data_IF_309766349735
#
_entry.id   IF_309766349735
#
_cell.length_a   1.000
_cell.length_b   1.000
_cell.length_c   1.000
_cell.angle_alpha   90.00
_cell.angle_beta   90.00
_cell.angle_gamma   90.00
#
_symmetry.space_group_name_H-M   'P 1'
#
loop_
_entity.id
_entity.type
_entity.pdbx_description
1 polymer ?
#
# COMPACT_ATOMS: atom_id res chain seq x y z
N UNK A 1 33.76 14.35 -10.21
CA UNK A 1 33.76 14.81 -8.93
C UNK A 1 32.45 13.80 -8.18
N UNK A 2 32.95 12.60 -7.72
CA UNK A 2 32.00 11.54 -7.24
C UNK A 2 31.28 12.22 -5.44
N UNK A 3 30.03 12.24 -5.08
CA UNK A 3 29.70 12.83 -4.18
C UNK A 3 29.05 11.71 -3.43
N UNK A 4 29.85 11.17 -2.62
CA UNK A 4 29.75 9.90 -1.71
C UNK A 4 28.20 9.70 -0.53
N UNK A 5 27.28 9.99 -1.05
CA UNK A 5 25.99 10.19 -0.57
C UNK A 5 25.88 9.53 1.25
N UNK A 6 25.51 9.79 2.15
CA UNK A 6 25.75 9.09 3.75
C UNK A 6 24.19 8.20 3.72
N UNK A 7 24.10 7.66 2.49
CA UNK A 7 22.71 6.73 3.05
C UNK A 7 22.87 5.68 3.62
N UNK A 8 24.08 5.18 3.77
CA UNK A 8 24.22 3.92 4.31
C UNK A 8 24.83 3.77 6.10
N UNK A 9 24.42 4.74 6.58
CA UNK A 9 24.70 5.45 8.07
C UNK A 9 23.83 6.28 8.19
N UNK A 10 22.37 5.32 8.87
CA UNK A 10 21.63 6.70 9.92
C UNK A 10 21.86 6.78 10.92
N UNK A 11 22.56 7.86 11.22
CA UNK A 11 22.54 8.51 12.88
C UNK A 11 21.86 8.02 13.38
N UNK A 12 21.82 6.90 14.68
CA UNK A 12 20.73 6.98 15.22
C UNK A 12 20.27 8.43 16.43
N UNK A 13 19.36 8.69 16.22
CA UNK A 13 18.96 10.01 17.07
C UNK A 13 18.71 9.17 18.32
N UNK A 14 19.43 10.11 19.23
CA UNK A 14 19.06 9.01 20.34
C UNK A 14 18.09 10.32 21.12
N UNK A 15 16.71 9.79 21.23
CA UNK A 15 15.67 10.89 21.96
C UNK A 15 16.05 11.24 22.94
N UNK A 16 16.93 12.95 22.92
CA UNK A 16 16.97 13.59 24.11
C UNK A 16 15.50 13.31 24.59
N UNK A 17 15.40 13.16 25.79
CA UNK A 17 13.77 13.57 27.04
C UNK A 17 13.29 14.73 26.36
N UNK A 18 12.69 14.94 25.98
CA UNK A 18 11.97 15.62 25.91
C UNK A 18 10.97 16.16 27.49
N UNK A 19 11.55 16.99 27.94
CA UNK A 19 11.04 16.93 29.39
C UNK A 19 9.42 17.27 29.27
N UNK A 20 8.76 16.95 29.19
CA UNK A 20 7.17 17.00 29.48
C UNK A 20 6.65 17.84 30.17
N UNK A 21 7.46 19.07 30.03
CA UNK A 21 6.44 20.04 30.67
C UNK A 21 5.76 21.30 29.73
N UNK A 22 4.48 20.10 29.68
CA UNK A 22 3.42 20.07 28.32
C UNK A 22 2.56 21.31 29.68
N UNK A 23 3.22 22.59 29.74
CA UNK A 23 2.44 23.85 29.94
C UNK A 23 1.24 23.70 28.91
N UNK A 24 0.01 23.60 28.83
CA UNK A 24 -0.58 23.74 27.96
C UNK A 24 -0.43 25.19 27.40
N UNK A 25 -0.14 25.01 26.11
CA UNK A 25 -0.17 26.75 25.75
C UNK A 25 -1.63 27.16 25.79
N UNK A 26 -2.16 27.93 26.34
CA UNK A 26 -3.76 28.19 26.55
C UNK A 26 -3.75 29.40 25.47
N UNK A 27 -3.55 29.53 24.60
CA UNK A 27 -3.67 30.47 23.28
C UNK A 27 -4.52 29.67 22.59
N UNK A 28 -5.93 28.93 23.17
CA UNK A 28 -7.10 29.09 22.74
C UNK A 28 -7.90 30.59 23.09
N UNK A 29 -8.52 31.19 22.32
CA UNK A 29 -8.81 32.54 22.93
C UNK A 29 -10.00 32.01 23.06
N UNK A 30 -10.68 32.35 24.78
CA UNK A 30 -11.46 32.01 25.04
C UNK A 30 -12.94 31.87 23.64
N UNK A 31 -13.49 30.97 23.39
CA UNK A 31 -14.76 30.89 22.76
C UNK A 31 -15.59 32.08 22.99
N UNK A 32 -15.26 33.54 22.66
CA UNK A 32 -15.96 34.50 22.32
C UNK A 32 -17.55 33.64 21.67
N UNK A 33 -18.75 33.49 22.63
CA UNK A 33 -19.68 33.19 22.21
C UNK A 33 -20.85 34.11 21.36
N UNK A 34 -19.98 34.54 19.71
CA UNK A 34 -20.53 35.21 19.02
C UNK A 34 -20.82 34.69 18.52
N UNK A 35 -22.38 35.13 18.44
CA UNK A 35 -23.73 34.28 17.85
C UNK A 35 -23.62 34.12 16.37
N UNK A 36 -22.57 35.06 15.36
CA UNK A 36 -22.86 34.62 13.93
C UNK A 36 -21.13 33.62 13.75
N UNK A 37 -20.58 32.60 14.55
CA UNK A 37 -19.77 32.04 14.31
C UNK A 37 -20.24 30.48 14.26
N UNK A 38 -21.05 30.12 14.55
CA UNK A 38 -21.93 28.77 14.26
C UNK A 38 -22.79 29.30 12.66
N UNK A 39 -22.68 30.23 11.74
CA UNK A 39 -23.32 30.70 10.23
C UNK A 39 -22.02 30.29 9.49
N UNK A 40 -21.20 30.09 9.90
CA UNK A 40 -19.67 30.25 9.11
C UNK A 40 -19.39 28.58 9.28
N UNK A 41 -19.88 28.14 10.55
CA UNK A 41 -18.93 26.73 10.32
C UNK A 41 -20.57 25.85 9.73
N UNK A 42 -21.96 26.05 9.78
CA UNK A 42 -22.85 25.71 8.80
C UNK A 42 -22.37 25.35 7.35
N UNK A 43 -21.51 25.99 6.99
CA UNK A 43 -21.06 26.30 5.56
C UNK A 43 -19.98 24.96 5.34
N UNK A 44 -19.18 24.20 6.20
CA UNK A 44 -19.01 22.75 5.79
C UNK A 44 -20.37 21.90 5.59
N UNK A 45 -20.58 22.21 4.23
CA UNK A 45 -21.50 21.51 3.36
C UNK A 45 -20.64 20.04 2.86
N UNK A 46 -21.29 18.73 3.46
CA UNK A 46 -20.88 17.39 3.26
C UNK A 46 -20.66 17.41 1.53
N UNK A 47 -21.37 18.24 1.19
CA UNK A 47 -21.25 18.33 -0.39
C UNK A 47 -20.15 19.52 -1.22
N UNK A 48 -19.82 20.21 -0.31
CA UNK A 48 -18.23 20.88 -0.65
C UNK A 48 -17.03 20.11 -0.73
N UNK A 49 -16.86 19.04 0.09
CA UNK A 49 -15.80 17.92 0.54
C UNK A 49 -16.02 16.76 -0.46
N UNK A 50 -17.11 16.35 -1.58
CA UNK A 50 -17.48 15.39 -2.35
C UNK A 50 -16.37 15.48 -3.82
N UNK A 51 -16.34 16.96 -4.23
CA UNK A 51 -15.52 16.45 -5.55
C UNK A 51 -14.19 16.02 -5.18
N UNK A 52 -13.12 16.09 -3.94
CA UNK A 52 -11.71 15.60 -4.39
C UNK A 52 -12.43 13.96 -3.70
N UNK A 53 -13.13 13.72 -3.10
CA UNK A 53 -13.52 12.34 -2.57
C UNK A 53 -13.63 11.53 -4.16
N UNK A 54 -14.63 11.70 -4.51
CA UNK A 54 -14.88 11.23 -5.58
C UNK A 54 -14.09 10.71 -6.90
N UNK A 55 -13.10 12.02 -7.04
CA UNK A 55 -12.08 11.76 -8.05
C UNK A 55 -10.88 10.76 -7.59
N UNK A 56 -10.91 10.81 -5.74
CA UNK A 56 -10.00 9.94 -4.93
C UNK A 56 -10.14 8.53 -4.95
N UNK A 57 -11.57 8.39 -5.01
CA UNK A 57 -12.48 6.86 -4.97
C UNK A 57 -12.28 6.21 -6.23
N UNK A 58 -12.68 7.08 -7.42
CA UNK A 58 -12.70 6.44 -8.95
C UNK A 58 -10.98 6.07 -8.77
N UNK A 59 -9.85 7.08 -8.31
CA UNK A 59 -8.54 6.31 -8.88
C UNK A 59 -7.98 5.04 -7.96
N UNK A 60 -8.64 5.07 -6.56
CA UNK A 60 -8.13 4.02 -6.03
C UNK A 60 -8.91 3.05 -6.32
N UNK A 61 -10.22 2.73 -7.13
CA UNK A 61 -10.53 1.67 -7.85
C UNK A 61 -9.98 1.19 -9.46
N UNK A 62 -9.49 2.41 -9.81
CA UNK A 62 -8.47 1.87 -10.77
C UNK A 62 -7.27 1.02 -10.45
N UNK A 63 -6.27 1.90 -9.22
CA UNK A 63 -5.59 0.95 -8.53
C UNK A 63 -5.61 -0.14 -8.82
N UNK A 64 -6.72 -0.58 -7.58
CA UNK A 64 -7.10 -2.41 -7.36
C UNK A 64 -7.30 -2.61 -8.48
N UNK A 65 -8.09 -2.77 -8.96
CA UNK A 65 -8.58 -3.56 -10.68
C UNK A 65 -6.84 -3.75 -11.19
N UNK A 66 -6.41 -2.81 -11.54
CA UNK A 66 -4.81 -2.99 -11.86
C UNK A 66 -3.94 -4.11 -11.11
N UNK A 67 -4.29 -3.93 -9.89
CA UNK A 67 -3.47 -4.87 -8.92
C UNK A 67 -4.37 -6.59 -9.00
N UNK A 68 -5.39 -6.16 -9.24
CA UNK A 68 -6.00 -7.58 -9.32
C UNK A 68 -5.79 -8.47 -10.87
N UNK A 69 -5.29 -7.33 -12.30
CA UNK A 69 -5.05 -7.90 -13.07
C UNK A 69 -3.65 -8.78 -13.41
N UNK A 70 -2.95 -7.82 -12.68
CA UNK A 70 -1.49 -8.17 -12.18
C UNK A 70 -1.62 -9.58 -11.47
N UNK A 71 -2.17 -9.81 -10.01
CA UNK A 71 -2.22 -11.02 -9.97
C UNK A 71 -2.72 -11.93 -9.95
N UNK A 72 -4.02 -11.89 -10.89
CA UNK A 72 -4.46 -13.05 -11.90
C UNK A 72 -3.07 -13.22 -12.97
N UNK A 73 -2.92 -12.71 -14.07
CA UNK A 73 -1.88 -12.76 -14.88
C UNK A 73 -0.36 -13.49 -13.96
N UNK A 74 -0.20 -13.37 -12.32
CA UNK A 74 0.89 -14.23 -11.88
C UNK A 74 0.88 -15.34 -11.77
N UNK A 75 -1.02 -15.79 -11.23
CA UNK A 75 -0.96 -16.65 -10.95
C UNK A 75 -1.66 -17.90 -12.11
N UNK A 76 -2.12 -17.58 -13.70
CA UNK A 76 -2.15 -17.98 -14.63
C UNK A 76 -0.14 -18.29 -14.89
N UNK A 77 0.59 -17.61 -15.09
CA UNK A 77 1.94 -18.09 -15.44
C UNK A 77 2.95 -18.82 -14.45
N UNK A 78 1.77 -18.62 -13.13
CA UNK A 78 2.16 -20.09 -11.86
C UNK A 78 1.93 -21.15 -12.45
N UNK A 79 0.55 -21.28 -12.56
CA UNK A 79 -0.07 -22.22 -12.66
C UNK A 79 0.24 -22.90 -14.49
N UNK A 80 0.87 -22.47 -15.41
CA UNK A 80 1.39 -22.43 -16.83
C UNK A 80 2.89 -23.59 -16.31
N UNK A 81 3.62 -23.06 -15.48
CA UNK A 81 4.93 -23.26 -15.17
C UNK A 81 4.43 -24.83 -14.33
N UNK A 82 3.96 -24.81 -13.92
CA UNK A 82 3.50 -26.10 -12.52
C UNK A 82 2.90 -27.57 -13.84
N UNK A 83 2.13 -26.76 -15.04
CA UNK A 83 1.39 -28.05 -15.43
C UNK A 83 2.83 -28.51 -17.14
N UNK A 84 3.97 -27.79 -17.14
CA UNK A 84 4.87 -27.91 -17.67
C UNK A 84 6.11 -29.10 -17.07
N UNK A 85 6.09 -28.46 -15.68
CA UNK A 85 6.83 -29.67 -14.64
C UNK A 85 6.08 -30.96 -14.75
N UNK A 86 4.55 -30.62 -14.78
CA UNK A 86 3.88 -32.29 -14.70
C UNK A 86 3.86 -33.07 -15.08
N UNK A 87 3.90 -32.29 -16.67
CA UNK A 87 4.02 -32.99 -18.23
C UNK A 87 5.56 -33.95 -18.23
N UNK A 88 6.73 -33.29 -17.85
CA UNK A 88 7.91 -33.22 -17.92
C UNK A 88 8.10 -34.65 -17.07
N UNK A 89 7.58 -34.56 -15.96
CA UNK A 89 7.07 -35.45 -14.62
C UNK A 89 6.63 -36.97 -15.41
N UNK A 90 5.50 -36.75 -15.93
CA UNK A 90 4.76 -37.90 -16.57
C UNK A 90 5.64 -38.40 -18.06
N UNK A 91 6.13 -37.34 -18.30
CA UNK A 91 6.98 -38.00 -19.70
C UNK A 91 8.44 -38.89 -19.14
N UNK A 92 8.94 -38.53 -18.02
CA UNK A 92 9.90 -39.43 -17.21
C UNK A 92 9.80 -40.96 -16.77
N UNK A 93 8.09 -40.43 -15.87
CA UNK A 93 7.38 -41.44 -15.20
C UNK A 93 7.46 -42.74 -16.83
N UNK A 94 6.90 -42.06 -17.52
CA UNK A 94 6.61 -43.13 -18.79
C UNK A 94 7.69 -44.21 -19.53
N UNK A 95 8.63 -43.18 -19.60
CA UNK A 95 10.42 -43.62 -20.18
C UNK A 95 10.92 -44.50 -19.49
N UNK A 96 10.69 -43.74 -17.50
CA UNK A 96 10.88 -45.40 -16.72
C UNK A 96 10.29 -46.65 -16.85
N UNK A 97 8.72 -46.42 -16.72
CA UNK A 97 8.42 -47.57 -17.03
C UNK A 97 8.51 -48.60 -18.14
N UNK A 98 8.88 -47.67 -19.31
CA UNK A 98 9.10 -48.32 -20.94
C UNK A 98 10.51 -48.71 -20.62
N UNK A 99 11.08 -48.49 -20.45
CA UNK A 99 12.68 -49.26 -20.34
C UNK A 99 12.90 -50.00 -18.61
N UNK A 100 11.80 -50.21 -17.50
CA UNK A 100 11.77 -50.97 -16.55
C UNK A 100 11.34 -52.76 -17.34
N UNK A 101 10.21 -52.44 -18.64
CA UNK A 101 9.36 -53.53 -19.27
C UNK A 101 10.69 -54.12 -19.96
N UNK A 102 11.21 -53.39 -20.58
CA UNK A 102 12.30 -53.72 -21.78
C UNK A 102 13.53 -54.40 -21.14
N UNK A 103 13.73 -54.42 -19.87
CA UNK A 103 15.02 -55.63 -19.56
C UNK A 103 14.26 -56.95 -18.68
#
# INVERSE_FOLDING_TARGET
MNAHGTIDRPRAHAPAEQETTMSPSTDHPAARHEAGAYDERQNRNLQMQLMPEALARAQYRDRVEAAEQERRALRLIAARRMQRRAERAHMRARRALAMAVMQ
#
